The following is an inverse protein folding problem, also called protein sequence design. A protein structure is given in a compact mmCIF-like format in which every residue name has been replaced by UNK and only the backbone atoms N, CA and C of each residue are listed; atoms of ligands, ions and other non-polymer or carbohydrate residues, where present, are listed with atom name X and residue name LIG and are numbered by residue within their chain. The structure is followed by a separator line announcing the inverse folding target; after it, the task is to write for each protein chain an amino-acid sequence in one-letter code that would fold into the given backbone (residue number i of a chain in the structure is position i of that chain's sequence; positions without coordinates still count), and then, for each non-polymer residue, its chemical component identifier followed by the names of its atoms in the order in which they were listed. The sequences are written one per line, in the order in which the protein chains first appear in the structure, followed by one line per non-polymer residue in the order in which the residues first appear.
data_IF_090094859831
#
_entry.id   IF_090094859831
#
_cell.length_a   1.000
_cell.length_b   1.000
_cell.length_c   1.000
_cell.angle_alpha   90.00
_cell.angle_beta   90.00
_cell.angle_gamma   90.00
#
_symmetry.space_group_name_H-M   'P 1'
#
loop_
_entity.id
_entity.type
_entity.pdbx_description
1 polymer ?
#
# COMPACT_ATOMS: atom_id res chain seq x y z
N UNK A 1 -25.08 -72.52 11.04
CA UNK A 1 -26.45 -72.13 11.98
C UNK A 1 -26.69 -70.49 11.83
N UNK A 2 -27.19 -69.89 11.65
CA UNK A 2 -28.08 -68.18 11.49
C UNK A 2 -27.21 -67.19 11.82
N UNK A 3 -27.10 -66.25 10.49
CA UNK A 3 -27.71 -65.61 10.78
C UNK A 3 -27.27 -63.84 11.06
N UNK A 4 -26.78 -63.14 10.14
CA UNK A 4 -27.54 -61.80 9.90
C UNK A 4 -28.20 -60.18 10.90
N UNK A 5 -27.64 -58.97 11.33
CA UNK A 5 -28.50 -57.91 10.74
C UNK A 5 -27.40 -57.15 10.21
N UNK A 6 -27.18 -56.65 9.29
CA UNK A 6 -26.81 -55.37 9.17
C UNK A 6 -27.83 -54.04 9.69
N UNK A 7 -26.97 -52.93 9.96
CA UNK A 7 -27.45 -51.75 10.58
C UNK A 7 -26.96 -50.76 10.01
N UNK A 8 -27.29 -50.13 8.55
CA UNK A 8 -27.05 -48.82 7.98
C UNK A 8 -27.02 -47.73 9.27
N UNK A 9 -26.33 -46.90 9.50
CA UNK A 9 -26.67 -45.51 10.20
C UNK A 9 -26.10 -44.62 8.78
N UNK A 10 -27.05 -43.83 8.44
CA UNK A 10 -27.06 -42.79 7.81
C UNK A 10 -26.46 -41.70 8.13
N UNK A 11 -25.81 -41.10 7.53
CA UNK A 11 -24.88 -40.08 7.54
C UNK A 11 -26.51 -38.67 7.87
N UNK A 12 -26.96 -38.30 8.79
CA UNK A 12 -27.45 -36.49 8.83
C UNK A 12 -26.38 -35.55 8.64
N UNK A 13 -26.74 -35.34 7.23
CA UNK A 13 -26.00 -33.83 6.95
C UNK A 13 -26.23 -33.00 7.41
N UNK A 14 -25.88 -31.86 8.13
CA UNK A 14 -25.98 -31.47 8.96
C UNK A 14 -25.69 -30.06 7.62
N UNK A 15 -27.54 -29.65 7.35
CA UNK A 15 -27.37 -28.19 6.30
C UNK A 15 -26.73 -27.13 6.88
N UNK A 16 -25.79 -26.24 7.15
CA UNK A 16 -25.24 -25.28 8.00
C UNK A 16 -26.42 -24.33 6.76
N UNK A 17 -27.08 -23.89 7.60
CA UNK A 17 -28.09 -22.39 7.31
C UNK A 17 -27.14 -21.41 7.19
N UNK A 18 -27.36 -20.81 5.48
CA UNK A 18 -26.91 -20.20 5.43
C UNK A 18 -27.59 -18.92 5.60
N UNK A 19 -26.09 -17.94 6.27
CA UNK A 19 -26.75 -16.49 7.04
C UNK A 19 -27.33 -16.09 5.84
N UNK A 20 -28.78 -15.61 6.04
CA UNK A 20 -28.80 -14.80 4.51
C UNK A 20 -28.31 -12.58 5.19
N UNK A 21 -27.51 -12.90 4.00
CA UNK A 21 -27.06 -11.63 3.81
C UNK A 21 -28.31 -10.83 3.97
N UNK A 22 -28.38 -9.70 4.77
CA UNK A 22 -29.72 -8.21 4.57
C UNK A 22 -29.24 -7.51 3.22
N UNK A 23 -30.42 -7.94 2.10
CA UNK A 23 -30.32 -7.41 0.87
C UNK A 23 -30.88 -5.87 1.31
N UNK A 24 -30.05 -5.27 0.28
CA UNK A 24 -30.15 -3.59 0.26
C UNK A 24 -31.40 -3.29 -0.67
N UNK A 25 -32.24 -2.59 -0.25
CA UNK A 25 -34.13 -1.70 -0.81
C UNK A 25 -33.69 -1.13 -1.49
N UNK A 26 -34.10 -1.21 -2.88
CA UNK A 26 -34.12 -0.09 -3.69
C UNK A 26 -35.40 0.37 -3.83
N UNK A 27 -35.83 1.19 -3.50
CA UNK A 27 -37.26 2.04 -3.75
C UNK A 27 -37.60 2.56 -4.72
N UNK A 28 -38.42 2.02 -6.23
CA UNK A 28 -38.72 2.82 -6.85
C UNK A 28 -40.11 3.45 -7.29
N UNK A 29 -40.00 5.22 -6.70
CA UNK A 29 -40.99 6.04 -6.77
C UNK A 29 -41.53 6.32 -8.58
N UNK A 30 -42.33 5.67 -8.98
CA UNK A 30 -42.89 5.81 -9.96
C UNK A 30 -43.98 6.93 -9.92
N UNK A 31 -44.00 8.25 -10.56
CA UNK A 31 -45.01 9.34 -10.14
C UNK A 31 -46.56 8.39 -10.44
N UNK A 32 -47.80 8.62 -9.65
CA UNK A 32 -48.69 8.42 -9.52
C UNK A 32 -49.71 6.88 -9.45
N UNK A 33 -49.85 6.51 -7.91
CA UNK A 33 -50.39 5.55 -7.96
C UNK A 33 -49.93 4.17 -8.23
N UNK A 34 -49.43 3.59 -8.36
CA UNK A 34 -48.95 2.03 -8.20
C UNK A 34 -48.20 1.69 -6.80
N UNK A 35 -48.81 0.50 -6.50
CA UNK A 35 -48.05 0.15 -4.93
C UNK A 35 -46.50 -0.54 -5.50
N UNK A 36 -46.28 -0.15 -4.84
CA UNK A 36 -44.34 -0.38 -4.76
C UNK A 36 -43.99 -1.52 -4.15
N UNK A 37 -43.75 -2.18 -5.10
CA UNK A 37 -43.15 -3.58 -5.10
C UNK A 37 -42.13 -3.36 -4.36
N UNK A 38 -41.58 -3.74 -3.21
CA UNK A 38 -39.84 -3.68 -2.23
C UNK A 38 -39.65 -5.36 -2.70
N UNK A 39 -38.34 -5.52 -3.56
CA UNK A 39 -38.00 -6.37 -3.90
C UNK A 39 -36.52 -6.42 -3.67
N UNK A 40 -36.30 -7.40 -2.32
CA UNK A 40 -35.10 -7.95 -2.10
C UNK A 40 -34.23 -8.19 -2.91
N UNK A 41 -32.84 -7.73 -3.50
CA UNK A 41 -32.19 -8.42 -4.17
C UNK A 41 -30.70 -8.70 -3.66
N UNK A 42 -29.79 -9.92 -4.16
CA UNK A 42 -28.99 -9.88 -3.64
C UNK A 42 -27.82 -9.04 -4.60
N UNK A 43 -28.11 -8.12 -4.67
CA UNK A 43 -27.09 -7.07 -5.28
C UNK A 43 -25.75 -7.06 -5.26
N UNK A 44 -25.41 -7.10 -4.51
CA UNK A 44 -23.68 -7.76 -4.54
C UNK A 44 -23.28 -9.18 -4.70
N UNK A 45 -24.07 -10.19 -4.66
CA UNK A 45 -23.93 -11.49 -5.56
C UNK A 45 -24.49 -11.26 -7.00
N UNK A 46 -25.18 -10.68 -7.37
CA UNK A 46 -25.79 -10.56 -9.05
C UNK A 46 -24.43 -9.67 -9.19
N UNK A 47 -24.39 -8.34 -8.57
CA UNK A 47 -22.67 -7.60 -9.23
C UNK A 47 -21.34 -8.93 -8.93
N UNK A 48 -21.31 -9.33 -8.29
CA UNK A 48 -19.86 -10.38 -8.14
C UNK A 48 -19.92 -11.21 -9.46
N UNK A 49 -21.18 -11.92 -9.58
CA UNK A 49 -20.98 -13.00 -11.05
C UNK A 49 -21.48 -11.97 -12.08
N UNK A 50 -21.40 -10.76 -12.29
CA UNK A 50 -21.85 -9.89 -13.43
C UNK A 50 -20.24 -9.81 -13.96
N UNK A 51 -19.58 -9.39 -12.85
CA UNK A 51 -18.06 -8.89 -12.56
C UNK A 51 -17.37 -9.95 -13.58
N UNK A 52 -17.57 -11.23 -12.38
CA UNK A 52 -16.44 -12.32 -13.41
C UNK A 52 -16.99 -12.45 -14.57
N UNK A 53 -17.99 -12.49 -15.00
CA UNK A 53 -18.55 -12.91 -16.45
C UNK A 53 -17.87 -12.00 -17.57
N UNK A 54 -17.91 -10.41 -17.27
CA UNK A 54 -17.62 -9.16 -17.81
C UNK A 54 -15.97 -10.17 -17.90
N UNK A 55 -15.23 -9.89 -16.92
CA UNK A 55 -13.62 -10.13 -16.87
C UNK A 55 -13.42 -11.47 -18.13
N UNK A 56 -14.27 -12.40 -17.80
CA UNK A 56 -14.14 -13.91 -18.56
C UNK A 56 -14.16 -13.59 -19.97
N UNK A 57 -14.89 -12.65 -20.46
CA UNK A 57 -15.38 -12.08 -21.60
C UNK A 57 -14.26 -10.99 -22.16
N UNK A 58 -13.98 -10.10 -21.31
CA UNK A 58 -12.88 -9.48 -21.52
C UNK A 58 -11.55 -10.32 -22.03
N UNK A 59 -11.49 -11.11 -21.70
CA UNK A 59 -10.30 -12.21 -21.61
C UNK A 59 -10.13 -12.63 -23.25
N UNK A 60 -11.41 -13.50 -23.18
CA UNK A 60 -11.71 -13.95 -24.45
C UNK A 60 -11.57 -12.95 -25.68
N UNK A 61 -12.05 -12.08 -25.72
CA UNK A 61 -12.22 -11.22 -26.46
C UNK A 61 -10.70 -10.11 -26.68
N UNK A 62 -9.99 -10.80 -25.31
CA UNK A 62 -8.23 -10.20 -25.86
C UNK A 62 -7.23 -10.77 -26.44
N UNK A 63 -7.55 -12.60 -26.38
CA UNK A 63 -7.06 -13.71 -26.59
C UNK A 63 -7.71 -13.39 -28.17
N UNK A 64 -8.58 -13.19 -28.69
CA UNK A 64 -9.05 -13.28 -29.60
C UNK A 64 -8.29 -11.86 -30.78
N UNK A 65 -8.06 -10.65 -30.54
CA UNK A 65 -7.81 -9.32 -30.64
C UNK A 65 -6.33 -10.07 -31.01
N UNK A 66 -6.07 -10.50 -29.93
CA UNK A 66 -4.15 -10.77 -30.09
C UNK A 66 -4.11 -11.64 -31.49
N UNK A 67 -5.08 -12.95 -31.26
CA UNK A 67 -4.54 -13.75 -32.15
C UNK A 67 -4.77 -13.26 -34.03
N UNK A 68 -6.09 -12.49 -33.75
CA UNK A 68 -6.15 -11.42 -35.22
C UNK A 68 -4.75 -10.46 -35.70
N UNK A 69 -4.24 -10.40 -35.12
CA UNK A 69 -3.03 -9.49 -34.80
C UNK A 69 -2.22 -10.55 -35.09
N UNK A 70 -1.89 -11.25 -34.81
CA UNK A 70 -0.28 -12.32 -35.10
C UNK A 70 -0.71 -12.80 -36.50
N UNK A 71 -1.86 -13.19 -36.61
CA UNK A 71 -2.14 -13.97 -38.24
C UNK A 71 -2.38 -12.98 -38.99
N UNK A 72 -2.96 -11.38 -38.73
CA UNK A 72 -2.44 -10.33 -39.51
C UNK A 72 -0.81 -10.00 -40.16
N UNK A 73 -0.02 -10.56 -39.42
CA UNK A 73 1.57 -10.10 -39.19
C UNK A 73 2.03 -11.16 -40.10
N UNK A 74 1.97 -12.49 -40.06
CA UNK A 74 1.70 -13.70 -40.47
C UNK A 74 1.36 -13.33 -41.89
N UNK A 75 0.18 -13.16 -42.49
CA UNK A 75 -0.54 -12.84 -43.59
C UNK A 75 0.33 -11.99 -44.41
N UNK A 76 1.41 -10.78 -43.41
CA UNK A 76 2.07 -9.77 -44.51
C UNK A 76 3.38 -9.86 -44.52
N UNK A 77 3.77 -11.27 -43.93
CA UNK A 77 5.51 -11.54 -43.96
C UNK A 77 4.79 -12.93 -45.36
N UNK A 78 3.82 -13.59 -44.93
CA UNK A 78 4.08 -14.96 -46.05
C UNK A 78 2.91 -14.70 -47.07
N UNK A 79 1.78 -13.74 -47.13
CA UNK A 79 0.85 -13.69 -47.94
C UNK A 79 -0.24 -14.83 -47.16
N UNK A 80 -1.23 -14.62 -48.05
CA UNK A 80 -2.69 -15.02 -47.43
C UNK A 80 -2.90 -16.71 -47.74
N UNK A 81 -3.55 -17.13 -46.74
CA UNK A 81 -3.45 -18.50 -46.59
C UNK A 81 -4.36 -19.18 -48.22
N UNK A 82 -3.52 -19.99 -48.63
CA UNK A 82 -4.07 -20.83 -49.70
C UNK A 82 -3.84 -20.48 -51.05
N UNK A 83 -3.44 -18.98 -51.03
CA UNK A 83 -2.79 -18.19 -52.31
C UNK A 83 -1.32 -18.56 -52.26
N UNK A 84 -1.23 -18.86 -53.89
CA UNK A 84 0.30 -19.23 -54.52
C UNK A 84 0.76 -17.99 -55.05
N UNK A 85 2.46 -17.63 -53.84
CA UNK A 85 2.82 -16.97 -54.81
C UNK A 85 4.59 -17.73 -54.95
N UNK A 86 4.90 -17.29 -56.29
CA UNK A 86 6.00 -18.05 -56.40
C UNK A 86 6.98 -16.88 -56.37
N UNK A 87 6.49 -15.87 -55.98
CA UNK A 87 8.12 -14.78 -55.22
C UNK A 87 8.19 -14.88 -53.53
N UNK A 88 7.39 -15.41 -53.19
CA UNK A 88 7.33 -15.99 -51.56
C UNK A 88 8.49 -16.27 -50.86
N UNK A 89 8.91 -15.31 -49.86
CA UNK A 89 10.08 -15.14 -49.47
C UNK A 89 10.21 -16.02 -48.17
N UNK A 90 9.48 -16.36 -47.73
CA UNK A 90 8.59 -17.50 -46.68
C UNK A 90 7.42 -18.26 -46.29
N UNK A 91 6.99 -19.17 -46.07
CA UNK A 91 6.02 -20.07 -45.99
C UNK A 91 5.31 -20.19 -44.42
N UNK A 92 4.63 -20.41 -44.03
CA UNK A 92 3.60 -21.14 -42.84
C UNK A 92 4.27 -22.27 -42.55
N UNK A 93 4.41 -22.68 -40.86
CA UNK A 93 4.91 -23.71 -40.82
C UNK A 93 4.53 -24.32 -39.55
N UNK A 94 3.36 -24.93 -39.43
CA UNK A 94 2.66 -25.02 -38.88
C UNK A 94 2.11 -23.92 -37.64
N UNK A 95 1.53 -24.54 -36.23
CA UNK A 95 1.90 -23.50 -35.10
C UNK A 95 2.46 -24.93 -33.56
N UNK A 96 2.52 -24.04 -33.02
CA UNK A 96 3.33 -24.25 -31.82
C UNK A 96 2.54 -23.90 -30.39
N UNK A 97 2.98 -24.22 -29.30
CA UNK A 97 2.32 -23.93 -27.68
C UNK A 97 3.01 -22.98 -27.39
N UNK A 98 2.76 -22.06 -27.54
CA UNK A 98 3.61 -20.46 -26.22
C UNK A 98 2.35 -20.12 -24.77
N UNK A 99 3.14 -18.82 -24.84
CA UNK A 99 1.83 -18.22 -24.02
C UNK A 99 1.96 -16.48 -24.45
N UNK A 100 0.77 -16.32 -24.36
CA UNK A 100 0.86 -14.77 -24.39
C UNK A 100 0.51 -14.58 -23.12
N UNK A 101 0.68 -12.74 -22.90
CA UNK A 101 0.53 -12.22 -21.21
C UNK A 101 -0.51 -11.42 -21.46
N UNK A 102 -1.75 -11.48 -20.45
CA UNK A 102 -3.13 -10.75 -20.43
C UNK A 102 -3.69 -10.76 -19.31
N UNK A 103 -4.15 -8.96 -19.15
CA UNK A 103 -4.50 -9.24 -17.64
C UNK A 103 -3.25 -9.86 -16.61
N UNK A 104 -2.22 -9.20 -17.21
CA UNK A 104 -1.16 -9.96 -15.35
C UNK A 104 -1.44 -11.18 -15.74
N UNK A 105 -1.60 -12.42 -16.61
CA UNK A 105 -1.72 -13.61 -16.14
C UNK A 105 -1.36 -14.19 -17.76
N UNK A 106 -0.24 -15.07 -17.70
CA UNK A 106 0.17 -16.26 -18.94
C UNK A 106 -0.90 -17.30 -19.17
N UNK A 107 -1.34 -16.50 -20.50
CA UNK A 107 -2.32 -17.56 -21.48
C UNK A 107 -1.71 -18.42 -22.32
N UNK A 108 -2.37 -19.71 -22.23
CA UNK A 108 -2.23 -20.73 -23.21
C UNK A 108 -2.43 -19.96 -24.66
N UNK A 109 -1.34 -19.85 -25.64
CA UNK A 109 -1.65 -19.38 -26.99
C UNK A 109 -1.09 -19.71 -27.56
N UNK A 110 -2.02 -20.79 -28.41
CA UNK A 110 -1.21 -21.27 -29.84
C UNK A 110 -0.80 -20.57 -31.26
N UNK A 111 1.13 -20.22 -31.04
CA UNK A 111 1.20 -19.28 -32.06
C UNK A 111 1.44 -19.90 -33.41
N UNK A 112 1.37 -19.21 -34.54
CA UNK A 112 1.70 -19.49 -35.85
C UNK A 112 2.78 -19.57 -36.13
N UNK A 113 3.61 -20.21 -37.23
CA UNK A 113 5.23 -20.17 -37.07
C UNK A 113 5.35 -19.87 -39.03
N UNK A 114 5.85 -19.70 -38.79
CA UNK A 114 6.64 -18.82 -40.71
C UNK A 114 8.05 -19.14 -40.78
N UNK A 115 8.39 -19.92 -41.58
CA UNK A 115 9.90 -20.20 -41.97
C UNK A 115 10.78 -19.34 -43.29
N UNK A 116 11.40 -18.76 -43.56
CA UNK A 116 11.65 -18.54 -44.75
C UNK A 116 11.93 -19.70 -45.56
N UNK A 117 12.48 -19.40 -47.22
CA UNK A 117 12.86 -20.65 -48.12
C UNK A 117 14.45 -21.37 -47.18
N UNK A 118 14.96 -20.87 -46.62
CA UNK A 118 16.26 -21.74 -45.97
C UNK A 118 16.15 -21.99 -44.79
N UNK A 119 15.09 -22.51 -44.46
CA UNK A 119 14.25 -22.99 -43.55
C UNK A 119 14.77 -21.96 -42.15
N UNK A 120 14.98 -20.69 -42.06
CA UNK A 120 15.36 -19.75 -40.53
C UNK A 120 13.83 -19.72 -40.36
N UNK A 121 13.12 -19.29 -38.77
CA UNK A 121 12.35 -19.28 -38.27
C UNK A 121 12.25 -17.43 -38.72
N UNK A 122 10.78 -17.41 -39.13
CA UNK A 122 10.34 -15.67 -39.18
C UNK A 122 10.07 -15.16 -37.51
N UNK A 123 10.59 -14.59 -37.08
CA UNK A 123 10.24 -13.76 -36.02
C UNK A 123 8.79 -13.05 -35.92
N UNK A 124 8.01 -12.66 -34.91
CA UNK A 124 6.82 -12.43 -35.17
C UNK A 124 6.55 -11.21 -34.39
N UNK A 125 6.95 -10.22 -34.25
CA UNK A 125 7.36 -8.59 -33.34
C UNK A 125 5.96 -8.54 -32.42
N UNK A 126 4.51 -9.16 -32.83
CA UNK A 126 3.42 -8.81 -32.30
C UNK A 126 3.04 -9.75 -31.29
N UNK A 127 3.70 -11.26 -31.57
CA UNK A 127 3.74 -12.62 -30.86
C UNK A 127 4.90 -11.97 -28.88
N UNK A 128 5.86 -11.37 -29.45
CA UNK A 128 7.13 -11.30 -28.89
C UNK A 128 6.52 -10.04 -27.70
N UNK A 129 6.10 -8.94 -28.02
CA UNK A 129 5.29 -8.27 -27.29
C UNK A 129 4.33 -8.39 -26.73
N UNK A 130 3.63 -9.76 -26.95
CA UNK A 130 2.80 -10.29 -26.17
C UNK A 130 3.19 -11.25 -25.41
N UNK A 131 4.49 -10.99 -25.44
CA UNK A 131 4.54 -11.86 -24.03
C UNK A 131 5.65 -11.01 -23.11
N UNK A 132 5.98 -9.64 -23.10
CA UNK A 132 5.78 -8.68 -22.12
C UNK A 132 5.31 -9.20 -21.04
N UNK A 133 6.06 -9.16 -19.70
CA UNK A 133 6.37 -9.47 -18.49
C UNK A 133 5.53 -7.78 -17.81
N UNK A 134 5.84 -7.14 -18.56
CA UNK A 134 5.54 -5.54 -17.71
C UNK A 134 3.63 -5.66 -16.99
N UNK A 135 2.99 -6.11 -17.52
CA UNK A 135 1.72 -6.63 -17.02
C UNK A 135 1.50 -7.43 -15.67
N UNK A 136 2.28 -8.25 -16.12
CA UNK A 136 2.27 -9.68 -14.61
C UNK A 136 2.69 -8.97 -13.76
N UNK A 137 4.25 -7.93 -13.56
CA UNK A 137 5.10 -7.43 -12.47
C UNK A 137 3.62 -6.58 -11.97
N UNK A 138 2.82 -5.67 -12.64
CA UNK A 138 1.71 -4.38 -12.05
C UNK A 138 1.08 -5.47 -11.29
N UNK A 139 0.69 -6.39 -11.92
CA UNK A 139 -0.25 -7.24 -11.62
C UNK A 139 -0.34 -8.12 -10.45
N UNK A 140 1.07 -8.44 -10.29
CA UNK A 140 1.74 -9.16 -8.96
C UNK A 140 1.39 -8.07 -7.57
N UNK A 141 2.14 -7.08 -8.35
CA UNK A 141 2.55 -5.61 -7.01
C UNK A 141 1.38 -5.64 -6.48
N UNK A 142 -0.26 -5.28 -7.15
CA UNK A 142 -1.04 -5.24 -7.14
C UNK A 142 -1.91 -6.12 -6.26
N UNK A 143 -1.57 -7.20 -6.52
CA UNK A 143 -2.22 -8.85 -5.62
C UNK A 143 -1.87 -8.88 -4.45
N UNK A 144 -0.45 -8.78 -4.23
CA UNK A 144 0.52 -8.48 -3.19
C UNK A 144 0.50 -7.71 -2.24
N UNK A 145 -0.09 -6.86 -2.77
CA UNK A 145 -0.49 -5.44 -1.74
C UNK A 145 -1.79 -5.15 -1.37
N UNK A 146 -2.62 -6.31 -2.22
CA UNK A 146 -3.85 -6.42 -1.48
C UNK A 146 -4.12 -7.56 -0.47
N UNK A 147 -2.63 -8.20 -0.01
CA UNK A 147 -2.91 -9.27 0.83
C UNK A 147 -2.90 -10.37 0.27
N UNK A 148 -2.24 -10.49 -1.05
CA UNK A 148 -2.53 -12.37 -1.28
C UNK A 148 -1.06 -13.17 -1.24
N UNK A 149 -1.07 -13.76 -0.44
CA UNK A 149 0.83 -14.45 0.17
C UNK A 149 0.94 -15.12 -1.13
N UNK A 150 2.35 -14.91 -1.58
CA UNK A 150 2.65 -15.11 -2.75
C UNK A 150 3.05 -16.55 -2.67
N UNK A 151 2.77 -17.23 -1.78
CA UNK A 151 2.42 -18.91 -1.94
C UNK A 151 0.98 -19.03 -2.38
N UNK A 152 0.10 -18.74 -2.29
CA UNK A 152 -1.72 -18.47 -2.64
C UNK A 152 -1.50 -17.97 -3.96
N UNK A 153 -0.86 -17.35 -4.62
CA UNK A 153 -0.93 -16.57 -5.94
C UNK A 153 -1.47 -17.18 -7.28
N UNK A 154 -0.88 -18.46 -7.38
CA UNK A 154 -0.99 -19.77 -8.08
C UNK A 154 -2.53 -19.86 -8.13
N UNK A 155 -3.03 -20.20 -6.72
CA UNK A 155 -4.49 -20.71 -6.82
C UNK A 155 -5.39 -19.40 -7.14
N UNK A 156 -5.10 -18.59 -6.62
CA UNK A 156 -6.38 -17.29 -6.89
C UNK A 156 -6.23 -17.49 -8.86
N UNK A 157 -4.90 -17.59 -9.11
CA UNK A 157 -4.69 -16.88 -10.65
C UNK A 157 -5.51 -18.35 -11.35
N UNK A 158 -5.85 -19.94 -10.91
CA UNK A 158 -5.76 -20.82 -11.56
C UNK A 158 -7.63 -21.00 -11.25
N UNK A 159 -8.38 -20.33 -10.00
CA UNK A 159 -9.36 -20.28 -10.16
C UNK A 159 -10.35 -19.74 -11.00
N UNK A 160 -9.58 -19.04 -11.66
CA UNK A 160 -10.14 -17.66 -12.76
C UNK A 160 -9.72 -17.88 -14.02
N UNK A 161 -8.79 -18.55 -14.38
CA UNK A 161 -8.67 -18.98 -15.80
C UNK A 161 -7.26 -20.02 -15.91
N UNK A 162 -7.46 -21.35 -16.96
CA UNK A 162 -6.91 -22.13 -17.78
C UNK A 162 -5.78 -21.90 -18.34
N UNK A 163 -5.32 -21.16 -17.37
CA UNK A 163 -4.09 -20.42 -18.36
C UNK A 163 -2.55 -21.02 -17.29
N UNK A 164 -1.40 -20.86 -17.76
CA UNK A 164 0.04 -21.15 -17.12
C UNK A 164 0.10 -21.03 -15.45
N UNK A 165 0.00 -21.59 -14.53
CA UNK A 165 -0.07 -21.42 -12.94
C UNK A 165 1.22 -20.55 -13.04
N UNK A 166 1.07 -19.57 -12.36
CA UNK A 166 2.50 -19.04 -11.32
C UNK A 166 2.66 -19.38 -10.30
N UNK A 167 4.21 -19.73 -10.34
CA UNK A 167 4.89 -20.30 -9.32
C UNK A 167 5.32 -19.24 -8.03
N UNK A 168 5.15 -19.89 -7.01
CA UNK A 168 5.12 -18.93 -5.71
C UNK A 168 6.68 -17.53 -6.28
N UNK A 169 7.54 -19.02 -6.61
CA UNK A 169 9.31 -18.19 -7.51
C UNK A 169 9.02 -17.10 -8.24
N UNK A 170 7.94 -17.28 -9.39
CA UNK A 170 7.94 -16.54 -10.00
C UNK A 170 6.98 -15.05 -9.85
N UNK A 171 6.33 -14.94 -8.69
CA UNK A 171 5.38 -14.34 -7.75
C UNK A 171 6.33 -13.13 -7.55
N UNK A 172 7.39 -14.42 -6.36
CA UNK A 172 8.85 -13.72 -5.85
C UNK A 172 9.34 -12.72 -6.55
N UNK A 173 10.02 -13.39 -7.29
CA UNK A 173 10.75 -12.57 -9.03
C UNK A 173 9.55 -11.51 -9.43
N UNK A 174 9.27 -11.46 -9.68
CA UNK A 174 8.41 -10.37 -10.24
C UNK A 174 8.11 -8.86 -9.67
N UNK A 175 7.46 -9.59 -8.00
CA UNK A 175 7.32 -8.87 -6.93
C UNK A 175 8.68 -8.23 -6.31
N UNK A 176 10.04 -9.18 -6.28
CA UNK A 176 11.13 -8.06 -6.35
C UNK A 176 12.02 -7.02 -7.28
N UNK A 177 11.26 -7.77 -8.53
CA UNK A 177 11.94 -6.39 -9.53
C UNK A 177 10.84 -5.21 -9.55
N UNK A 178 9.52 -5.36 -9.62
CA UNK A 178 8.48 -4.25 -9.20
C UNK A 178 9.06 -2.90 -8.12
N UNK A 179 9.52 -3.80 -6.90
CA UNK A 179 9.36 -2.91 -5.79
C UNK A 179 10.68 -2.42 -5.69
N UNK A 180 11.99 -3.00 -6.61
CA UNK A 180 13.37 -2.08 -6.85
C UNK A 180 13.11 -1.41 -7.15
N UNK A 181 12.55 -1.20 -8.81
CA UNK A 181 11.64 -0.09 -9.38
C UNK A 181 11.00 1.22 -8.87
N UNK A 182 10.12 0.50 -8.48
CA UNK A 182 9.22 1.85 -7.49
C UNK A 182 9.76 2.19 -6.48
N UNK A 183 11.07 1.80 -5.96
CA UNK A 183 11.88 2.24 -4.67
C UNK A 183 12.75 3.09 -5.45
N UNK A 184 13.98 2.79 -6.38
CA UNK A 184 14.06 3.78 -7.16
C UNK A 184 14.02 4.79 -7.57
N UNK A 185 12.48 4.69 -8.65
CA UNK A 185 11.77 6.03 -8.74
C UNK A 185 11.30 6.82 -7.81
N UNK A 186 10.99 6.21 -6.24
CA UNK A 186 10.66 6.88 -5.35
C UNK A 186 11.91 7.71 -4.62
N UNK A 187 12.91 7.37 -4.42
CA UNK A 187 13.61 7.51 -4.41
C UNK A 187 14.67 8.85 -5.06
N UNK A 188 14.49 8.75 -6.53
CA UNK A 188 14.67 9.41 -7.68
C UNK A 188 14.25 10.64 -7.89
N UNK A 189 12.20 10.97 -6.69
CA UNK A 189 11.50 11.63 -7.04
C UNK A 189 11.92 13.05 -6.59
N UNK A 190 12.35 14.28 -7.75
CA UNK A 190 12.24 15.31 -7.16
C UNK A 190 11.40 16.01 -6.18
N UNK A 191 11.61 16.83 -5.46
CA UNK A 191 10.95 17.28 -4.14
C UNK A 191 10.17 18.84 -4.06
N UNK A 192 10.57 19.21 -5.04
CA UNK A 192 11.11 20.83 -4.90
C UNK A 192 9.54 21.31 -5.66
N UNK A 193 8.99 20.72 -6.32
CA UNK A 193 7.46 20.86 -6.26
C UNK A 193 6.52 20.82 -5.20
N UNK A 194 7.15 20.29 -4.16
CA UNK A 194 5.98 19.93 -3.00
C UNK A 194 6.00 21.54 -2.29
N UNK A 195 5.10 22.12 -2.11
CA UNK A 195 4.66 23.05 -1.10
C UNK A 195 4.67 22.59 -0.05
N UNK A 196 5.36 22.37 0.79
CA UNK A 196 5.70 21.24 1.70
C UNK A 196 5.70 22.56 3.38
N UNK A 197 3.99 22.51 4.14
CA UNK A 197 4.06 22.53 5.36
C UNK A 197 4.95 22.25 6.94
N UNK A 198 4.43 20.51 6.44
CA UNK A 198 5.50 20.06 7.78
C UNK A 198 6.10 18.67 7.61
N UNK A 199 6.98 18.42 7.69
CA UNK A 199 7.73 16.77 7.41
C UNK A 199 7.69 16.45 9.08
N UNK A 200 6.97 14.81 8.80
CA UNK A 200 6.75 13.85 9.94
C UNK A 200 8.37 13.30 10.10
N UNK A 201 9.28 12.89 10.90
CA UNK A 201 10.13 12.39 10.65
C UNK A 201 10.07 11.17 11.91
N UNK A 202 10.01 9.88 11.79
CA UNK A 202 10.01 8.46 13.05
C UNK A 202 10.86 7.23 12.27
N UNK A 203 10.93 6.35 13.62
CA UNK A 203 11.95 5.50 13.38
C UNK A 203 10.61 4.03 13.40
N UNK A 204 10.66 3.14 12.63
CA UNK A 204 9.86 2.27 12.22
C UNK A 204 10.49 0.66 12.45
N UNK A 205 10.37 0.01 13.56
CA UNK A 205 11.09 -1.10 13.38
C UNK A 205 10.64 -2.05 12.68
N UNK A 206 11.83 -2.96 11.90
CA UNK A 206 11.47 -3.83 11.44
C UNK A 206 12.48 -5.30 10.89
N UNK A 207 11.94 -6.14 12.10
CA UNK A 207 12.98 -6.95 12.46
C UNK A 207 14.01 -6.28 13.28
N UNK A 208 15.12 -6.78 12.67
CA UNK A 208 16.73 -6.31 13.39
C UNK A 208 17.23 -4.84 12.89
N UNK A 209 15.99 -4.43 11.70
CA UNK A 209 16.63 -2.92 11.11
C UNK A 209 15.41 -2.07 11.80
N UNK A 210 16.07 -0.98 11.66
CA UNK A 210 14.91 0.77 11.84
C UNK A 210 14.81 1.22 10.34
N UNK A 211 13.74 1.27 9.99
CA UNK A 211 13.22 2.25 9.13
C UNK A 211 13.24 3.80 9.11
N UNK A 212 14.27 4.41 9.29
CA UNK A 212 13.32 5.80 9.17
C UNK A 212 13.06 6.52 8.07
N UNK A 213 11.78 7.27 8.41
CA UNK A 213 10.58 7.60 7.28
C UNK A 213 10.45 9.07 7.41
N UNK A 214 11.05 9.80 6.67
CA UNK A 214 9.95 11.19 6.03
C UNK A 214 8.65 11.31 5.53
N UNK A 215 7.56 11.65 6.04
CA UNK A 215 6.31 12.33 5.44
C UNK A 215 6.18 13.34 5.22
N UNK A 216 5.98 14.20 4.14
CA UNK A 216 5.36 15.49 4.26
C UNK A 216 3.99 15.67 4.36
N UNK A 217 3.79 17.09 5.01
CA UNK A 217 2.34 17.52 4.34
C UNK A 217 2.43 18.91 3.81
N UNK A 218 1.64 19.09 2.53
CA UNK A 218 1.86 20.08 1.74
C UNK A 218 0.44 21.30 2.31
N UNK A 219 0.81 22.79 1.98
CA UNK A 219 -0.24 23.18 2.03
C UNK A 219 -1.62 22.83 1.71
N UNK A 220 -1.71 22.68 1.26
CA UNK A 220 -3.02 21.68 1.18
C UNK A 220 -3.86 20.74 1.65
N UNK A 221 -2.50 20.15 2.73
CA UNK A 221 -3.41 18.91 3.95
C UNK A 221 -2.93 17.39 3.35
N UNK A 222 -2.61 17.30 1.49
CA UNK A 222 -1.94 15.94 1.40
C UNK A 222 -0.63 15.97 2.22
N UNK A 223 -0.69 14.45 2.12
CA UNK A 223 0.27 13.46 2.40
C UNK A 223 1.28 13.15 1.72
N UNK A 224 2.69 13.37 1.92
CA UNK A 224 3.22 12.42 0.40
C UNK A 224 4.94 12.17 1.47
N UNK A 225 5.02 10.49 0.73
CA UNK A 225 6.03 9.89 1.34
C UNK A 225 7.62 10.63 0.81
N UNK A 226 8.19 11.07 1.73
CA UNK A 226 9.12 11.98 1.21
C UNK A 226 10.60 10.70 1.08
N UNK A 227 10.98 10.20 1.80
CA UNK A 227 11.96 9.50 1.79
C UNK A 227 11.49 8.16 3.03
N UNK A 228 12.89 7.23 2.44
CA UNK A 228 13.34 6.28 3.36
C UNK A 228 14.47 6.10 3.87
N UNK A 229 14.68 5.49 4.99
CA UNK A 229 16.57 5.44 5.30
C UNK A 229 16.86 4.21 6.06
N UNK A 230 17.42 2.91 5.39
CA UNK A 230 17.65 1.78 6.72
C UNK A 230 18.35 1.66 7.39
N UNK A 231 18.33 1.67 8.43
CA UNK A 231 19.81 1.68 9.72
C UNK A 231 19.45 0.33 10.35
N UNK A 232 20.83 -0.11 11.14
CA UNK A 232 20.97 -0.98 12.45
C UNK A 232 19.94 -0.67 13.17
N UNK A 233 20.37 0.72 13.71
CA UNK A 233 19.82 1.59 14.57
C UNK A 233 19.02 3.17 14.18
N UNK A 234 17.76 3.52 14.76
CA UNK A 234 18.10 5.10 14.56
C UNK A 234 19.33 6.15 15.27
N UNK A 235 20.40 5.87 14.62
CA UNK A 235 21.47 7.21 14.60
C UNK A 235 21.37 8.38 14.01
N UNK A 236 22.51 9.35 14.42
CA UNK A 236 22.76 10.62 13.65
C UNK A 236 23.22 10.35 12.17
N UNK A 237 23.71 9.33 12.04
CA UNK A 237 24.08 8.90 10.83
C UNK A 237 22.93 8.87 9.38
N UNK A 238 22.42 7.61 9.85
CA UNK A 238 21.16 7.50 8.99
C UNK A 238 20.42 9.08 8.69
N UNK A 239 20.12 9.12 9.94
CA UNK A 239 19.21 10.43 9.52
C UNK A 239 19.47 11.82 9.20
N UNK A 240 21.09 11.67 9.41
CA UNK A 240 21.68 12.67 8.06
C UNK A 240 21.90 12.35 7.09
N UNK A 241 22.22 11.20 6.73
CA UNK A 241 22.14 9.81 5.63
C UNK A 241 20.92 10.86 4.71
N UNK A 242 19.07 10.90 5.56
CA UNK A 242 18.00 10.99 5.22
C UNK A 242 17.84 12.41 4.38
N UNK A 243 18.36 12.99 5.67
CA UNK A 243 18.08 14.57 5.20
C UNK A 243 18.70 15.08 4.32
N UNK A 244 19.73 14.54 3.89
CA UNK A 244 20.94 14.91 2.93
C UNK A 244 20.37 14.43 1.92
N UNK A 245 19.91 13.50 1.41
CA UNK A 245 18.57 12.88 0.52
C UNK A 245 17.38 13.67 0.08
N UNK A 246 16.72 14.57 1.23
CA UNK A 246 15.73 14.99 1.00
C UNK A 246 16.12 16.27 0.30
N UNK A 247 17.00 16.82 0.98
CA UNK A 247 17.45 18.34 0.40
C UNK A 247 18.02 18.36 -1.34
N UNK A 248 19.00 17.31 -1.62
CA UNK A 248 19.54 17.10 -2.45
C UNK A 248 18.09 16.68 -3.74
N UNK A 249 17.46 16.26 -3.55
CA UNK A 249 15.85 15.94 -4.24
C UNK A 249 15.06 17.33 -4.25
N UNK A 250 15.32 17.96 -3.41
CA UNK A 250 14.70 20.12 -3.25
C UNK A 250 13.84 20.14 -2.33
N UNK A 251 13.85 19.48 -1.02
CA UNK A 251 13.53 20.46 0.17
C UNK A 251 14.20 21.86 0.98
N UNK A 252 13.31 22.38 0.64
CA UNK A 252 13.74 23.78 0.94
C UNK A 252 14.31 23.84 2.24
N UNK A 253 15.47 24.37 2.65
CA UNK A 253 16.26 25.20 3.80
C UNK A 253 15.68 26.35 4.18
N UNK A 254 15.40 26.75 3.47
CA UNK A 254 15.26 28.78 3.38
C UNK A 254 14.19 29.11 3.45
N UNK A 255 13.38 28.71 4.36
CA UNK A 255 11.99 29.11 4.57
C UNK A 255 11.68 28.11 5.83
N UNK A 256 10.30 28.50 6.73
CA UNK A 256 10.21 28.29 8.36
C UNK A 256 8.90 27.03 7.46
N UNK A 257 10.08 25.94 8.44
CA UNK A 257 8.77 24.36 7.67
C UNK A 257 9.34 23.77 9.40
N UNK A 258 8.16 23.64 9.49
CA UNK A 258 7.42 22.17 10.61
C UNK A 258 7.61 21.13 10.84
N UNK A 259 8.41 20.01 11.77
CA UNK A 259 9.15 19.29 12.17
C UNK A 259 8.68 18.54 13.23
N UNK A 260 7.69 17.32 12.76
CA UNK A 260 6.89 16.70 13.85
C UNK A 260 7.73 15.50 14.30
N UNK A 261 8.74 15.44 15.76
CA UNK A 261 9.80 14.20 15.59
C UNK A 261 9.46 13.56 16.98
N UNK A 262 9.90 12.32 16.95
CA UNK A 262 9.63 11.63 18.13
C UNK A 262 11.11 11.71 19.64
N UNK A 263 11.33 11.05 20.11
CA UNK A 263 11.81 11.92 21.39
C UNK A 263 13.45 11.86 20.86
N UNK A 264 14.01 10.97 19.81
CA UNK A 264 15.23 10.42 19.40
C UNK A 264 15.92 12.19 19.37
N UNK A 265 17.23 12.23 20.53
CA UNK A 265 18.49 13.27 20.15
C UNK A 265 19.09 13.40 18.90
N UNK A 266 19.52 12.37 18.11
CA UNK A 266 19.66 12.25 17.44
C UNK A 266 19.20 12.87 15.94
N UNK A 267 17.81 12.56 15.92
CA UNK A 267 17.09 13.33 14.75
C UNK A 267 16.87 15.04 14.76
N UNK A 268 16.39 15.36 16.62
CA UNK A 268 16.50 16.42 16.58
C UNK A 268 17.33 17.37 16.60
N UNK A 269 19.12 16.75 17.04
CA UNK A 269 19.85 17.59 16.38
C UNK A 269 20.19 17.57 14.83
N UNK A 270 19.75 16.80 14.38
CA UNK A 270 20.32 16.68 12.50
C UNK A 270 19.74 17.84 12.40
N UNK A 271 17.97 17.45 12.52
CA UNK A 271 17.50 18.48 11.92
C UNK A 271 17.52 20.04 12.35
N UNK A 272 18.28 20.04 13.53
CA UNK A 272 18.33 21.56 13.93
C UNK A 272 19.52 22.01 13.33
N UNK A 273 20.48 21.28 13.14
CA UNK A 273 22.35 21.46 12.82
C UNK A 273 21.64 21.48 10.96
N UNK A 274 20.99 21.04 10.65
CA UNK A 274 20.61 21.37 8.89
C UNK A 274 19.59 22.52 8.65
N UNK A 275 18.65 22.80 9.28
CA UNK A 275 17.43 23.91 8.88
C UNK A 275 17.29 24.85 9.95
N UNK A 276 18.51 24.88 10.77
CA UNK A 276 18.70 26.00 11.76
C UNK A 276 17.42 27.00 12.51
N UNK A 277 17.14 27.71 12.77
CA UNK A 277 16.30 28.62 12.95
C UNK A 277 14.99 28.49 12.25
N UNK A 278 14.73 27.93 10.68
CA UNK A 278 13.96 27.72 9.90
C UNK A 278 12.97 26.28 10.54
N UNK A 279 13.35 25.52 11.12
CA UNK A 279 13.08 24.08 12.33
C UNK A 279 12.26 24.50 13.19
N UNK A 280 10.86 24.95 13.09
CA UNK A 280 10.06 24.72 13.89
C UNK A 280 10.03 22.84 14.51
N UNK A 281 10.11 22.63 15.98
CA UNK A 281 10.18 21.22 16.16
C UNK A 281 8.83 21.04 17.13
N UNK A 282 8.00 19.95 16.03
CA UNK A 282 7.44 19.79 17.70
C UNK A 282 7.43 18.33 18.06
N UNK A 283 7.55 18.61 19.09
CA UNK A 283 7.72 17.14 19.79
C UNK A 283 6.33 16.01 19.98
N UNK A 284 6.20 14.92 19.36
CA UNK A 284 5.08 13.96 19.56
C UNK A 284 4.72 13.69 20.46
N UNK A 285 3.48 14.21 20.86
CA UNK A 285 2.78 13.96 21.99
C UNK A 285 2.22 12.71 22.80
N UNK A 286 2.58 12.00 21.69
CA UNK A 286 1.95 10.53 21.72
C UNK A 286 3.40 9.66 22.45
N UNK A 287 4.14 10.05 22.12
CA UNK A 287 5.52 9.54 21.91
C UNK A 287 5.72 10.19 23.92
N UNK A 288 5.96 11.31 23.52
CA UNK A 288 6.07 11.80 25.16
C UNK A 288 5.43 11.16 26.07
N UNK A 289 3.96 10.77 25.68
CA UNK A 289 3.09 10.39 26.51
C UNK A 289 3.55 8.94 27.50
N UNK A 290 4.26 8.19 26.31
CA UNK A 290 4.51 6.91 26.67
C UNK A 290 5.53 6.90 27.68
N UNK A 291 6.49 7.59 27.09
CA UNK A 291 7.79 8.25 27.84
C UNK A 291 7.83 8.35 29.70
N UNK A 292 6.42 9.10 29.51
CA UNK A 292 6.00 9.78 31.05
C UNK A 292 5.67 8.53 31.89
N UNK A 293 4.69 7.61 31.10
CA UNK A 293 4.14 7.11 31.65
C UNK A 293 4.41 5.38 32.18
N UNK A 294 5.42 5.24 31.47
CA UNK A 294 6.22 3.75 31.30
C UNK A 294 7.54 4.38 32.74
N UNK A 295 8.00 5.41 33.22
CA UNK A 295 8.21 5.83 34.73
C UNK A 295 7.32 5.35 35.75
N UNK A 296 6.17 5.63 35.61
CA UNK A 296 4.74 5.89 36.31
C UNK A 296 4.03 4.30 36.90
N UNK A 297 3.78 4.23 37.97
CA UNK A 297 2.93 2.75 38.49
C UNK A 297 1.29 2.76 37.79
N UNK A 298 1.24 1.72 37.22
CA UNK A 298 0.05 1.67 36.72
C UNK A 298 -1.54 2.52 37.15
N UNK A 299 -1.37 2.53 38.69
CA UNK A 299 -2.65 3.24 39.29
C UNK A 299 -2.55 4.44 39.39
N UNK A 300 -1.05 5.08 38.56
CA UNK A 300 -1.35 6.87 38.49
C UNK A 300 -1.58 7.06 36.99
N UNK A 301 -1.18 6.05 35.74
CA UNK A 301 -0.96 6.21 34.56
C UNK A 301 -2.14 6.96 33.63
N UNK A 302 -3.60 6.40 34.05
CA UNK A 302 -4.64 6.95 33.45
C UNK A 302 -5.03 8.39 33.65
N UNK A 303 -4.48 9.07 35.09
CA UNK A 303 -4.69 10.34 35.42
C UNK A 303 -3.91 11.02 35.38
N UNK A 304 -2.40 10.55 34.99
CA UNK A 304 -1.39 11.66 34.57
C UNK A 304 -1.57 11.51 32.61
N UNK A 305 -2.38 10.57 32.48
CA UNK A 305 -3.06 10.60 30.54
C UNK A 305 -3.81 11.51 30.80
N UNK A 306 -4.94 11.84 31.53
CA UNK A 306 -6.21 13.22 31.67
C UNK A 306 -5.17 13.95 31.29
N UNK A 307 -4.69 13.88 32.27
CA UNK A 307 -4.09 15.37 32.61
C UNK A 307 -3.53 16.00 31.62
N UNK A 308 -1.88 15.01 30.97
CA UNK A 308 -1.89 15.46 29.96
C UNK A 308 -2.70 15.47 28.27
N UNK A 309 -3.79 15.08 28.28
CA UNK A 309 -4.64 15.33 26.98
C UNK A 309 -5.35 16.08 27.25
N UNK A 310 -5.62 16.57 28.49
CA UNK A 310 -6.24 17.56 28.88
C UNK A 310 -5.34 19.23 28.69
N UNK A 311 -4.42 19.11 29.37
CA UNK A 311 -3.21 20.40 28.51
C UNK A 311 -2.88 20.57 27.37
N UNK A 312 -3.07 19.36 26.93
CA UNK A 312 -2.95 19.46 25.22
C UNK A 312 -4.05 19.82 24.46
N UNK A 313 -4.76 19.67 24.91
CA UNK A 313 -6.35 19.61 24.36
C UNK A 313 -6.87 21.84 24.75
N UNK A 314 -6.19 22.28 25.24
CA UNK A 314 -6.23 23.80 25.87
C UNK A 314 -6.03 24.62 24.26
N UNK A 315 -6.61 25.43 23.99
CA UNK A 315 -6.91 26.65 22.96
C UNK A 315 -5.24 27.40 23.22
N UNK A 316 -4.72 27.89 24.14
CA UNK A 316 -4.03 29.07 24.48
C UNK A 316 -2.81 28.24 24.92
N UNK A 317 -1.38 28.52 24.24
CA UNK A 317 -0.60 28.25 25.04
C UNK A 317 0.36 28.08 26.02
N UNK A 318 -0.23 29.64 26.57
CA UNK A 318 0.06 29.80 28.09
C UNK A 318 -0.93 29.19 28.51
N UNK A 319 -2.38 28.57 29.06
CA UNK A 319 -2.99 27.76 29.49
C UNK A 319 -2.37 26.15 29.34
N UNK A 320 -1.75 25.94 28.06
CA UNK A 320 -1.13 24.71 28.24
C UNK A 320 0.36 24.58 29.09
N UNK A 321 0.87 25.46 28.76
CA UNK A 321 2.07 25.67 29.46
C UNK A 321 2.05 25.35 31.21
N UNK A 322 1.09 26.32 31.42
CA UNK A 322 1.07 26.47 33.03
C UNK A 322 0.42 24.93 33.74
N UNK A 323 -0.55 24.66 32.56
CA UNK A 323 -1.06 23.25 33.26
C UNK A 323 0.02 22.03 33.06
N UNK A 324 0.86 21.86 32.09
CA UNK A 324 1.82 20.91 32.40
C UNK A 324 2.80 20.85 33.39
N UNK A 325 3.23 22.36 33.31
CA UNK A 325 4.13 22.52 34.37
C UNK A 325 3.11 22.02 35.84
N UNK A 326 2.14 22.48 36.66
CA UNK A 326 1.53 21.93 37.70
C UNK A 326 1.25 20.31 37.48
N UNK A 327 1.35 20.00 36.31
CA UNK A 327 1.43 18.81 36.17
C UNK A 327 2.73 17.62 36.30
N UNK A 328 4.37 18.81 36.22
CA UNK A 328 5.42 18.31 36.24
C UNK A 328 5.50 18.09 37.87
N UNK A 329 5.09 19.28 38.55
CA UNK A 329 5.09 19.60 40.46
C UNK A 329 4.38 17.91 40.62
N UNK A 330 3.12 17.77 40.13
CA UNK A 330 2.92 17.05 40.62
C UNK A 330 3.18 15.32 40.07
N UNK A 331 3.74 15.28 39.18
CA UNK A 331 4.50 13.94 38.98
C UNK A 331 6.02 13.45 39.21
N UNK A 332 6.47 14.74 39.84
CA UNK A 332 7.49 14.59 40.39
C UNK A 332 7.27 13.90 42.26
N UNK A 333 6.05 14.29 42.77
CA UNK A 333 5.86 13.92 43.81
C UNK A 333 5.54 12.09 43.70
N UNK A 334 5.34 11.53 42.64
CA UNK A 334 4.96 10.48 42.09
C UNK A 334 6.63 9.51 41.50
N UNK A 335 7.00 9.73 40.67
CA UNK A 335 8.46 9.59 40.24
C UNK A 335 9.18 10.91 39.55
N UNK A 336 10.30 11.26 40.60
CA UNK A 336 11.19 11.82 39.46
C UNK A 336 11.64 11.68 38.60
N UNK A 337 11.83 10.92 38.10
CA UNK A 337 12.34 10.16 36.57
C UNK A 337 11.15 10.81 35.65
N UNK A 338 9.84 10.28 36.10
CA UNK A 338 8.83 10.89 35.04
C UNK A 338 8.69 12.31 34.99
N UNK A 339 8.87 12.72 36.18
CA UNK A 339 9.42 14.38 35.94
C UNK A 339 10.48 14.82 34.57
N UNK A 340 11.53 14.62 35.05
CA UNK A 340 12.55 14.75 34.18
C UNK A 340 12.24 14.43 32.90
N UNK A 341 11.38 13.26 32.78
CA UNK A 341 11.03 12.73 30.69
C UNK A 341 9.74 13.30 30.43
N UNK A 342 9.05 14.31 31.56
CA UNK A 342 7.83 15.35 31.06
C UNK A 342 8.76 16.64 30.90
N UNK A 343 9.61 17.20 31.44
CA UNK A 343 10.27 18.20 31.46
C UNK A 343 11.25 18.24 30.43
N UNK A 344 11.89 17.32 29.40
CA UNK A 344 12.64 17.24 28.96
C UNK A 344 11.36 17.02 27.44
N UNK A 345 11.81 18.70 26.64
CA UNK A 345 11.38 19.07 25.90
C UNK A 345 9.79 18.76 25.70
N UNK A 346 9.68 19.72 26.79
CA UNK A 346 7.99 20.21 27.33
C UNK A 346 7.51 21.38 26.26
N UNK A 347 8.53 22.21 25.77
CA UNK A 347 8.00 23.39 24.90
C UNK A 347 8.15 22.96 23.98
N UNK A 348 8.58 21.73 23.37
CA UNK A 348 8.63 21.39 22.08
C UNK A 348 7.19 21.15 21.56
N UNK A 349 6.53 20.13 23.34
CA UNK A 349 5.17 19.96 22.72
C UNK A 349 4.23 20.60 22.58
N UNK A 350 4.49 22.08 22.64
CA UNK A 350 3.44 22.95 22.46
C UNK A 350 3.90 23.67 20.84
N UNK A 351 4.69 23.43 20.26
CA UNK A 351 5.16 24.10 18.96
C UNK A 351 4.28 24.55 18.44
N UNK A 352 3.06 23.85 18.26
CA UNK A 352 1.77 24.05 17.69
C UNK A 352 0.63 24.95 17.54
N UNK A 353 1.15 24.59 19.45
CA UNK A 353 0.36 25.76 20.13
C UNK A 353 0.87 27.35 19.74
N UNK A 354 2.19 27.08 19.60
CA UNK A 354 2.90 28.83 20.11
C UNK A 354 2.72 29.62 18.62
N UNK A 355 2.58 28.50 17.27
CA UNK A 355 2.25 28.61 15.97
C UNK A 355 0.87 29.47 15.30
N UNK A 356 0.28 29.32 16.29
CA UNK A 356 -1.62 29.37 16.70
C UNK A 356 -2.26 28.70 15.51
N UNK A 357 -2.06 27.20 15.16
CA UNK A 357 -2.27 26.15 14.46
C UNK A 357 -4.04 26.35 14.65
N UNK A 358 -4.56 26.09 13.45
CA UNK A 358 -6.00 25.58 14.41
C UNK A 358 -6.35 24.23 14.47
N UNK A 359 -7.44 24.19 15.36
CA UNK A 359 -7.68 22.74 16.39
C UNK A 359 -7.54 21.09 15.82
N UNK A 360 -7.91 21.55 13.60
CA UNK A 360 -8.22 20.59 13.42
C UNK A 360 -6.37 19.97 12.87
N UNK A 361 -5.76 20.83 12.72
CA UNK A 361 -4.26 21.05 11.96
C UNK A 361 -3.29 20.43 13.23
N UNK A 362 -3.83 20.55 14.64
CA UNK A 362 -3.64 20.26 15.86
C UNK A 362 -3.65 18.70 15.69
N UNK A 363 -5.08 18.51 15.82
CA UNK A 363 -5.03 17.13 15.71
C UNK A 363 -3.87 15.90 14.70
N UNK A 364 -3.28 16.37 13.84
CA UNK A 364 -2.89 15.95 12.76
C UNK A 364 -1.40 16.25 13.25
N UNK A 365 -0.82 17.27 13.25
CA UNK A 365 0.16 17.58 13.48
C UNK A 365 1.00 17.15 14.79
N UNK A 366 0.15 16.65 16.15
CA UNK A 366 0.75 16.79 17.06
C UNK A 366 1.17 15.44 17.62
N UNK A 367 1.61 14.46 16.29
CA UNK A 367 2.51 13.14 16.72
C UNK A 367 2.51 12.63 15.12
N UNK A 368 3.42 11.86 15.20
CA UNK A 368 4.02 10.99 13.78
C UNK A 368 3.05 9.58 13.69
N UNK A 369 2.15 9.62 14.32
CA UNK A 369 0.74 8.27 13.96
C UNK A 369 0.62 8.45 13.01
N UNK A 370 0.41 9.73 11.83
CA UNK A 370 0.61 9.68 10.08
C UNK A 370 1.04 8.28 9.14
N UNK A 371 2.65 7.99 10.09
CA UNK A 371 3.59 7.40 9.78
C UNK A 371 3.28 6.16 10.04
N UNK A 372 3.14 5.83 11.72
CA UNK A 372 2.58 4.68 11.84
C UNK A 372 1.70 3.61 10.73
N UNK A 373 0.48 4.84 10.75
CA UNK A 373 -0.81 4.36 10.23
C UNK A 373 -0.12 3.63 8.46
N UNK A 374 1.14 4.17 8.13
CA UNK A 374 1.21 3.72 6.58
C UNK A 374 2.16 2.14 6.97
N UNK A 375 2.56 1.58 7.88
CA UNK A 375 3.30 0.56 8.39
C UNK A 375 2.17 -0.30 9.05
N UNK A 376 0.88 -0.19 9.67
CA UNK A 376 -0.02 -0.56 10.35
C UNK A 376 -0.73 -1.88 9.55
N UNK A 377 -0.21 -1.64 7.91
CA UNK A 377 -1.43 -2.85 6.83
C UNK A 377 -0.32 -4.29 7.38
N UNK A 378 -1.19 -4.98 8.80
CA UNK A 378 -0.32 -5.89 8.79
C UNK A 378 -1.16 -7.07 8.05
N UNK A 379 0.07 -7.49 7.10
CA UNK A 379 -0.90 -8.78 6.72
C UNK A 379 -2.03 -9.89 7.09
N UNK A 380 -3.08 -10.12 7.11
CA UNK A 380 -3.83 -10.78 7.58
C UNK A 380 -3.53 -12.48 7.38
N UNK A 381 -2.10 -13.25 8.16
CA UNK A 381 -2.24 -14.10 8.24
C UNK A 381 -2.97 -15.26 8.49
#
# INVERSE_FOLDING_TARGET
MRNQKSAKKGSRSRRKSARRSKGTVVSVDANGAKPSVQLELPIAEILSGVQESVEELSIDAGLLVMKCLIEEEVERRVGKKGKHDPDRQAQRHGHEDGYVVLAGKKMPFERPRARTVDGSEVPLERYDRFQDDGHMQRAVGKHVLAGVATRDYGKVVDEVCDGYGVEKSSVSRHWKALSTNKLEEFLARPLGQLDLSAVMIDGVGFDEYTLVVALGIDSTGRKHMLGVCLGATENSHVTNQLLADLIERGLPQGRPLLFVLDGSKALHKAVKDTFGEFAHVQRCQVHKERNVLDHLPKSHQRTVRMRLNAAWGMKLYSDAKDELKKLVEYVENLNPSAARSLEEGLEETLTIHRLELPESLRKTLRSTNPIENCFSFKPKY
#
